data_IF_612303868727
#
_entry.id   IF_612303868727
#
_cell.length_a   1.000
_cell.length_b   1.000
_cell.length_c   1.000
_cell.angle_alpha   90.00
_cell.angle_beta   90.00
_cell.angle_gamma   90.00
#
_symmetry.space_group_name_H-M   'P 1'
#
loop_
_entity.id
_entity.type
_entity.pdbx_description
1 polymer ?
#
# COMPACT_ATOMS: atom_id res chain seq x y z
N UNK A 1 28.57 43.41 -4.34
CA UNK A 1 27.78 43.61 -3.67
C UNK A 1 26.43 42.90 -4.57
N UNK A 2 26.96 42.64 -5.82
CA UNK A 2 25.94 41.71 -6.80
C UNK A 2 26.82 40.05 -6.79
N UNK A 3 27.96 39.63 -6.30
CA UNK A 3 27.57 38.11 -6.67
C UNK A 3 27.25 37.26 -5.39
N UNK A 4 26.84 38.04 -4.31
CA UNK A 4 25.82 37.29 -3.04
C UNK A 4 24.55 36.92 -3.48
N UNK A 5 24.07 37.89 -4.63
CA UNK A 5 22.55 37.76 -4.84
C UNK A 5 22.53 36.83 -6.02
N UNK A 6 23.62 37.12 -6.74
CA UNK A 6 23.63 35.90 -7.99
C UNK A 6 23.64 34.04 -7.43
N UNK A 7 24.31 34.47 -6.11
CA UNK A 7 24.67 32.52 -6.14
C UNK A 7 23.42 32.43 -4.79
N UNK A 8 22.82 33.13 -4.28
CA UNK A 8 21.54 32.88 -3.27
C UNK A 8 20.72 32.60 -4.40
N UNK A 9 20.28 33.30 -5.70
CA UNK A 9 19.41 33.29 -6.69
C UNK A 9 19.69 32.08 -7.21
N UNK A 10 20.89 31.51 -7.11
CA UNK A 10 21.34 29.79 -8.37
C UNK A 10 20.76 29.40 -6.95
N UNK A 11 20.96 28.91 -6.08
CA UNK A 11 20.94 28.07 -4.74
C UNK A 11 19.11 27.81 -4.76
N UNK A 12 18.62 28.86 -4.53
CA UNK A 12 16.79 28.42 -5.07
C UNK A 12 16.12 28.27 -6.19
N UNK A 13 16.88 28.58 -6.89
CA UNK A 13 16.98 27.40 -8.09
C UNK A 13 17.00 26.05 -8.58
N UNK A 14 17.82 26.16 -7.99
CA UNK A 14 18.87 24.71 -7.67
C UNK A 14 17.90 23.75 -6.58
N UNK A 15 17.55 24.30 -5.50
CA UNK A 15 16.06 23.71 -4.66
C UNK A 15 15.32 23.25 -4.79
N UNK A 16 14.19 24.17 -6.01
CA UNK A 16 13.04 23.73 -6.92
C UNK A 16 13.36 23.05 -8.02
N UNK A 17 14.25 22.31 -8.47
CA UNK A 17 14.31 21.36 -8.77
C UNK A 17 14.37 20.14 -8.10
N UNK A 18 14.42 19.72 -7.29
CA UNK A 18 13.79 18.90 -6.18
C UNK A 18 12.02 18.23 -6.34
N UNK A 19 11.54 18.67 -7.57
CA UNK A 19 10.13 18.49 -7.71
C UNK A 19 9.98 17.05 -7.55
N UNK A 20 9.56 16.22 -6.07
CA UNK A 20 8.97 14.78 -6.36
C UNK A 20 9.48 13.80 -7.39
N UNK A 21 9.63 13.04 -7.61
CA UNK A 21 9.18 11.98 -8.72
C UNK A 21 8.43 11.18 -8.13
N UNK A 22 7.03 11.75 -8.52
CA UNK A 22 5.90 11.29 -8.88
C UNK A 22 5.86 9.33 -9.02
N UNK A 23 5.62 8.55 -7.68
CA UNK A 23 5.37 7.03 -7.59
C UNK A 23 4.53 6.61 -8.99
N UNK A 24 5.57 6.02 -9.66
CA UNK A 24 5.32 5.62 -11.10
C UNK A 24 4.42 4.32 -11.40
N UNK A 25 3.19 4.25 -11.71
CA UNK A 25 2.45 3.22 -11.80
C UNK A 25 2.87 2.08 -12.86
N UNK A 26 2.93 0.80 -12.60
CA UNK A 26 3.22 -0.08 -13.87
C UNK A 26 1.61 0.08 -14.52
N UNK A 27 1.70 -0.30 -15.84
CA UNK A 27 0.67 -0.46 -16.94
C UNK A 27 0.39 -2.09 -17.00
N UNK A 28 -0.85 -3.16 -16.09
CA UNK A 28 -0.55 -4.36 -16.72
C UNK A 28 -2.25 -4.03 -17.71
N UNK A 29 -1.61 -4.53 -18.97
CA UNK A 29 -2.99 -4.79 -19.81
C UNK A 29 -3.22 -5.94 -19.74
N UNK A 30 -4.56 -6.34 -19.24
CA UNK A 30 -5.44 -7.24 -19.48
C UNK A 30 -6.87 -6.98 -20.22
N UNK A 31 -7.21 -7.57 -21.25
CA UNK A 31 -8.91 -7.25 -22.14
C UNK A 31 -9.40 -7.27 -20.90
N UNK A 32 -10.79 -5.98 -21.27
CA UNK A 32 -11.93 -6.48 -20.67
C UNK A 32 -12.93 -7.06 -21.59
N UNK A 33 -13.25 -7.96 -20.61
CA UNK A 33 -15.02 -8.83 -21.49
C UNK A 33 -16.11 -7.89 -21.90
N UNK A 34 -16.66 -8.03 -22.94
CA UNK A 34 -17.73 -6.95 -23.36
C UNK A 34 -19.36 -6.77 -22.45
N UNK A 35 -18.98 -5.59 -22.21
CA UNK A 35 -19.82 -5.45 -20.99
C UNK A 35 -19.08 -5.18 -19.50
N UNK A 36 -18.05 -5.58 -19.29
CA UNK A 36 -17.04 -5.71 -17.88
C UNK A 36 -15.86 -5.05 -17.82
N UNK A 37 -15.42 -4.30 -16.97
CA UNK A 37 -14.11 -4.01 -17.03
C UNK A 37 -13.30 -4.89 -15.76
N UNK A 38 -12.07 -5.24 -16.46
CA UNK A 38 -11.19 -6.03 -15.66
C UNK A 38 -10.13 -5.61 -14.51
N UNK A 39 -10.67 -5.72 -13.30
CA UNK A 39 -9.28 -5.10 -12.56
C UNK A 39 -8.62 -6.47 -12.49
N UNK A 40 -7.39 -5.92 -11.95
CA UNK A 40 -6.37 -6.66 -11.51
C UNK A 40 -6.38 -6.40 -9.81
N UNK A 41 -6.11 -7.30 -9.12
CA UNK A 41 -6.60 -7.52 -7.84
C UNK A 41 -5.50 -8.44 -7.13
N UNK A 42 -4.98 -8.32 -5.98
CA UNK A 42 -4.42 -8.49 -4.76
C UNK A 42 -4.75 -9.14 -3.59
N UNK A 43 -5.69 -10.30 -3.24
CA UNK A 43 -6.59 -10.21 -1.96
C UNK A 43 -6.53 -11.17 -0.50
N UNK A 44 -4.62 -11.10 -1.08
CA UNK A 44 -3.80 -11.75 0.07
C UNK A 44 -2.89 -11.15 0.42
N UNK A 45 -3.15 -10.20 1.56
CA UNK A 45 -1.64 -9.54 1.67
C UNK A 45 -1.54 -9.08 3.56
N UNK A 46 -0.64 -9.40 3.85
CA UNK A 46 -0.22 -9.48 5.17
C UNK A 46 0.44 -7.78 5.82
N UNK A 47 0.74 -7.81 6.82
CA UNK A 47 1.59 -6.53 6.95
C UNK A 47 2.15 -6.86 8.93
N UNK A 48 2.97 -5.79 9.41
CA UNK A 48 3.40 -6.14 11.05
C UNK A 48 2.32 -6.33 11.91
N UNK A 49 1.17 -6.26 11.62
CA UNK A 49 -0.30 -6.16 11.84
C UNK A 49 -0.73 -8.04 12.57
N UNK A 50 -0.18 -8.79 11.42
CA UNK A 50 0.54 -10.17 11.36
C UNK A 50 1.88 -10.60 11.35
N UNK A 51 1.89 -11.32 10.61
CA UNK A 51 2.92 -11.62 10.38
C UNK A 51 4.07 -11.50 9.07
N UNK A 52 3.07 -10.29 8.41
CA UNK A 52 4.17 -9.37 6.92
C UNK A 52 5.30 -8.81 8.25
N UNK A 53 6.54 -8.45 7.12
CA UNK A 53 7.12 -7.42 7.36
C UNK A 53 7.21 -5.71 6.89
N UNK A 54 6.39 -5.18 6.72
CA UNK A 54 6.14 -3.98 6.21
C UNK A 54 4.50 -3.67 6.79
N UNK A 55 5.05 -2.19 7.04
CA UNK A 55 3.79 -1.36 7.41
C UNK A 55 2.31 -1.45 6.67
N UNK A 56 1.52 -1.61 6.62
CA UNK A 56 0.36 -1.68 5.78
C UNK A 56 0.27 -0.91 4.81
N UNK A 57 0.61 1.08 4.91
CA UNK A 57 0.31 1.95 3.86
C UNK A 57 1.67 1.61 3.48
N UNK A 58 2.80 0.72 3.30
CA UNK A 58 3.76 0.41 1.77
C UNK A 58 3.03 -0.47 0.86
N UNK A 59 2.17 -1.82 1.58
CA UNK A 59 1.29 -2.49 1.00
C UNK A 59 0.61 -1.67 -0.12
N UNK A 60 -0.01 -0.41 -0.13
CA UNK A 60 -1.11 0.23 -0.86
C UNK A 60 0.19 1.09 -1.86
N UNK A 61 1.27 1.16 -1.42
CA UNK A 61 2.18 2.08 -2.02
C UNK A 61 3.11 1.00 -3.40
N UNK A 62 3.53 -0.26 -2.35
CA UNK A 62 3.50 -1.86 -3.63
C UNK A 62 2.19 -2.12 -4.69
N UNK A 63 0.87 -2.19 -4.09
CA UNK A 63 -0.04 -2.48 -5.13
C UNK A 63 -0.11 -1.18 -5.84
N UNK A 64 -0.06 0.45 -5.55
CA UNK A 64 -0.48 1.31 -6.89
C UNK A 64 0.74 1.29 -7.76
N UNK A 65 2.55 0.70 -7.52
CA UNK A 65 3.55 0.40 -8.77
C UNK A 65 3.61 -0.42 -9.32
N UNK A 66 2.95 -1.79 -8.86
CA UNK A 66 2.47 -2.74 -9.65
C UNK A 66 1.01 -2.65 -10.20
N UNK A 67 0.56 -1.82 -10.36
CA UNK A 67 -0.73 -1.48 -11.21
C UNK A 67 -2.03 -2.17 -10.69
N UNK A 68 -2.25 -2.73 -9.25
CA UNK A 68 -3.28 -3.31 -9.12
C UNK A 68 -4.14 -2.01 -8.75
N UNK A 69 -5.54 -2.62 -9.06
CA UNK A 69 -6.43 -2.00 -9.09
C UNK A 69 -7.55 -2.02 -7.59
N UNK A 70 -7.49 -3.16 -6.96
CA UNK A 70 -7.61 -3.78 -5.54
C UNK A 70 -6.64 -4.45 -4.89
N UNK A 71 -7.23 -3.79 -3.23
CA UNK A 71 -6.34 -4.97 -2.93
C UNK A 71 -7.05 -5.17 -1.27
N UNK A 72 -6.86 -6.36 -0.80
CA UNK A 72 -7.23 -6.68 0.55
C UNK A 72 -5.91 -6.96 1.54
N UNK A 73 -6.05 -6.33 2.91
CA UNK A 73 -5.23 -7.02 3.69
C UNK A 73 -5.78 -7.69 4.68
N UNK A 74 -5.29 -8.92 4.50
CA UNK A 74 -5.78 -10.46 5.48
C UNK A 74 -4.99 -10.78 6.52
N UNK A 75 -4.84 -9.79 7.68
CA UNK A 75 -4.08 -10.25 8.76
C UNK A 75 -4.45 -11.30 9.28
N UNK A 76 -4.02 -12.07 9.91
CA UNK A 76 -4.10 -12.98 10.70
C UNK A 76 -4.95 -12.89 11.53
N UNK A 77 -6.32 -13.37 12.46
CA UNK A 77 -6.68 -13.74 13.33
C UNK A 77 -6.10 -14.21 14.55
N UNK A 78 -5.62 -15.45 14.67
CA UNK A 78 -4.78 -16.06 15.40
C UNK A 78 -3.40 -15.63 15.83
N UNK A 79 -2.91 -15.48 14.38
CA UNK A 79 -1.33 -15.32 15.09
C UNK A 79 -0.80 -14.01 14.46
N UNK A 80 -0.50 -13.59 15.60
CA UNK A 80 0.41 -12.40 15.61
C UNK A 80 1.45 -12.20 16.23
N UNK A 81 2.62 -12.61 15.20
CA UNK A 81 4.20 -12.66 16.32
C UNK A 81 4.58 -11.20 16.76
N UNK A 82 4.19 -9.99 16.17
CA UNK A 82 4.37 -8.66 16.32
C UNK A 82 3.65 -8.49 17.77
N UNK A 83 2.29 -8.64 18.69
CA UNK A 83 1.83 -8.49 19.45
C UNK A 83 2.57 -7.52 20.54
N UNK A 84 3.81 -7.83 20.61
CA UNK A 84 3.96 -6.89 21.60
C UNK A 84 4.18 -5.27 21.36
N UNK A 85 4.85 -5.06 20.13
CA UNK A 85 5.36 -3.82 19.72
C UNK A 85 3.90 -3.44 18.72
N UNK A 86 3.08 -4.11 18.23
CA UNK A 86 1.76 -3.62 17.51
C UNK A 86 0.56 -4.08 17.97
N UNK A 87 -0.38 -2.54 17.67
CA UNK A 87 -1.46 -3.26 18.50
C UNK A 87 -2.31 -4.19 18.07
N UNK A 88 -2.96 -5.25 18.54
CA UNK A 88 -3.93 -6.00 18.41
C UNK A 88 -5.23 -5.43 18.39
N UNK A 89 -5.59 -4.60 17.30
CA UNK A 89 -6.52 -3.88 16.77
C UNK A 89 -6.70 -4.67 15.44
N UNK A 90 -7.70 -6.12 14.79
CA UNK A 90 -7.93 -6.18 13.47
C UNK A 90 -8.18 -5.41 12.39
N UNK A 91 -8.85 -4.26 12.84
CA UNK A 91 -9.39 -3.00 11.73
C UNK A 91 -7.98 -2.43 11.46
N UNK A 92 -7.04 -2.22 12.06
CA UNK A 92 -5.86 -1.13 12.54
C UNK A 92 -5.26 -0.90 11.12
N UNK A 93 -4.94 -2.09 10.35
CA UNK A 93 -4.38 -2.06 9.21
C UNK A 93 -5.49 -1.57 8.35
N UNK A 94 -6.60 -1.91 7.89
CA UNK A 94 -7.09 -1.53 7.26
C UNK A 94 -7.66 0.27 7.25
N UNK A 95 -7.71 0.75 8.58
CA UNK A 95 -8.40 2.51 8.83
C UNK A 95 -7.05 2.99 8.67
N UNK A 96 -5.55 2.47 8.80
CA UNK A 96 -4.20 3.38 8.60
C UNK A 96 -4.24 3.28 6.46
N UNK A 97 -4.36 2.40 6.15
CA UNK A 97 -4.83 2.49 4.35
C UNK A 97 -5.07 3.23 3.59
N UNK A 98 -6.70 3.49 4.54
CA UNK A 98 -7.99 4.02 3.31
C UNK A 98 -7.49 5.21 3.09
N UNK A 99 -7.14 6.17 3.95
CA UNK A 99 -6.64 7.34 2.88
C UNK A 99 -5.98 7.27 1.88
N UNK A 100 -4.76 6.48 1.98
CA UNK A 100 -3.85 6.51 1.27
C UNK A 100 -4.28 5.70 0.10
N UNK A 101 -5.26 4.64 0.05
CA UNK A 101 -5.51 3.78 -0.77
C UNK A 101 -6.44 4.78 -1.92
N UNK A 102 -7.44 5.67 -0.99
CA UNK A 102 -8.73 6.39 -1.50
C UNK A 102 -8.00 7.83 -2.55
N UNK A 103 -6.73 8.02 -2.34
CA UNK A 103 -5.70 9.36 -3.06
C UNK A 103 -5.14 8.45 -3.84
N UNK A 104 -4.85 7.33 -4.01
CA UNK A 104 -4.22 6.39 -5.44
C UNK A 104 -4.89 6.12 -6.06
N UNK A 105 -6.26 5.65 -5.50
CA UNK A 105 -7.51 5.31 -6.78
C UNK A 105 -7.13 3.69 -6.52
N UNK A 106 -6.98 3.33 -5.29
CA UNK A 106 -6.96 1.56 -5.35
C UNK A 106 -8.06 0.90 -4.05
N UNK A 107 -8.62 0.53 -4.88
CA UNK A 107 -9.83 -0.07 -4.18
C UNK A 107 -9.75 -0.91 -2.53
N UNK A 108 -9.71 -0.83 -1.64
CA UNK A 108 -9.28 -1.16 -0.43
C UNK A 108 -10.58 -1.58 0.43
N UNK A 109 -10.43 -3.40 -0.01
CA UNK A 109 -11.29 -4.33 0.92
C UNK A 109 -10.68 -4.51 2.20
N UNK A 110 -11.97 -4.64 3.29
CA UNK A 110 -12.06 -5.05 3.99
C UNK A 110 -11.65 -6.93 4.24
N UNK A 111 -10.38 -7.54 4.99
CA UNK A 111 -10.19 -8.83 5.10
C UNK A 111 -9.78 -9.65 6.00
N UNK A 112 -9.55 -10.65 6.32
CA UNK A 112 -8.72 -11.48 7.58
C UNK A 112 -8.54 -12.83 7.08
N UNK A 113 -7.36 -13.16 7.99
CA UNK A 113 -7.33 -14.61 7.81
C UNK A 113 -7.41 -15.67 8.98
N UNK A 114 -8.27 -16.53 8.44
CA UNK A 114 -8.52 -17.41 9.79
C UNK A 114 -7.62 -18.78 9.32
N UNK A 115 -6.69 -18.40 10.37
CA UNK A 115 -5.36 -19.71 10.37
C UNK A 115 -5.36 -20.55 11.69
N UNK A 116 -6.02 -21.92 11.07
CA UNK A 116 -6.37 -23.28 12.52
C UNK A 116 -5.04 -23.64 12.55
N UNK A 117 -4.63 -24.08 13.18
CA UNK A 117 -3.64 -25.31 13.60
C UNK A 117 -4.36 -26.64 12.89
N UNK A 118 -4.97 -26.67 12.92
CA UNK A 118 -5.79 -28.00 12.09
C UNK A 118 -6.70 -28.02 10.89
N UNK A 119 -5.84 -28.86 9.88
CA UNK A 119 -6.26 -28.90 8.75
C UNK A 119 -7.51 -29.08 8.05
N UNK A 120 -8.02 -28.28 7.13
CA UNK A 120 -7.61 -27.72 5.81
C UNK A 120 -7.44 -26.45 5.66
N UNK A 121 -6.21 -25.89 5.88
CA UNK A 121 -5.81 -24.83 5.48
C UNK A 121 -6.38 -23.24 6.08
N UNK A 122 -5.65 -22.09 4.98
CA UNK A 122 -5.98 -20.96 5.51
C UNK A 122 -7.49 -20.33 4.90
N UNK A 123 -7.94 -19.70 5.60
CA UNK A 123 -9.68 -18.87 4.56
C UNK A 123 -9.35 -17.79 4.76
N UNK A 124 -9.26 -17.15 3.78
CA UNK A 124 -9.64 -15.45 3.46
C UNK A 124 -10.94 -14.78 3.34
#
# INVERSE_FOLDING_TARGET
MEVKKVLVSAFLLTTCLMSGQAQRRNEIQVPDLDGYTTLKCDFHMHSVFSDGLVWPTVRVDEAYRDGLDAISLTEHIEYRPHKQDVVSDHNRSFDLCREQAEKLGILLIKGSEITRAMAPGHFN
#
